data_IF_140512956513
#
_entry.id   IF_140512956513
#
_cell.length_a   1.000
_cell.length_b   1.000
_cell.length_c   1.000
_cell.angle_alpha   90.00
_cell.angle_beta   90.00
_cell.angle_gamma   90.00
#
_symmetry.space_group_name_H-M   'P 1'
#
loop_
_entity.id
_entity.type
_entity.pdbx_description
1 polymer ?
#
# COMPACT_ATOMS: atom_id res chain seq x y z
N UNK A 1 36.10 -33.46 36.25
CA UNK A 1 34.58 -33.18 35.46
C UNK A 1 35.27 -31.95 34.80
N UNK A 2 34.57 -32.59 33.28
CA UNK A 2 35.03 -32.41 31.75
C UNK A 2 34.57 -30.82 31.77
N UNK A 3 34.57 -29.91 31.38
CA UNK A 3 34.30 -28.14 30.93
C UNK A 3 33.61 -28.51 30.06
N UNK A 4 32.67 -28.79 29.41
CA UNK A 4 32.03 -28.61 28.46
C UNK A 4 32.52 -27.40 27.21
N UNK A 5 32.34 -27.15 26.26
CA UNK A 5 31.81 -25.98 25.50
C UNK A 5 30.67 -26.33 24.83
N UNK A 6 29.76 -25.13 24.49
CA UNK A 6 28.73 -25.09 23.46
C UNK A 6 28.82 -23.80 22.39
N UNK A 7 28.03 -23.80 21.99
CA UNK A 7 27.98 -22.81 20.79
C UNK A 7 26.58 -21.62 21.26
N UNK A 8 26.96 -20.35 21.76
CA UNK A 8 26.34 -19.42 22.41
C UNK A 8 24.59 -19.48 20.80
N UNK A 9 23.30 -19.52 21.40
CA UNK A 9 21.94 -19.29 20.85
C UNK A 9 22.18 -18.37 20.11
N UNK A 10 22.75 -16.92 20.39
CA UNK A 10 22.52 -15.47 19.65
C UNK A 10 23.33 -15.19 18.73
N UNK A 11 24.87 -15.62 18.74
CA UNK A 11 26.29 -15.33 18.09
C UNK A 11 26.50 -16.23 16.83
N UNK A 12 26.61 -17.61 17.82
CA UNK A 12 27.20 -18.83 17.66
C UNK A 12 28.43 -19.09 17.71
N UNK A 13 29.16 -17.98 18.64
CA UNK A 13 30.16 -18.09 19.30
C UNK A 13 30.93 -18.98 20.35
N UNK A 14 31.69 -19.96 20.09
CA UNK A 14 31.95 -20.73 20.90
C UNK A 14 32.28 -20.13 22.84
N UNK A 15 31.29 -20.91 23.52
CA UNK A 15 31.31 -20.80 25.48
C UNK A 15 31.55 -21.78 26.34
N UNK A 16 31.62 -21.47 27.17
CA UNK A 16 31.65 -22.64 28.21
C UNK A 16 30.21 -22.95 28.34
N UNK A 17 30.08 -24.23 29.17
CA UNK A 17 28.90 -24.70 28.93
C UNK A 17 28.11 -24.11 30.31
N UNK A 18 28.95 -24.10 31.37
CA UNK A 18 28.10 -23.34 32.51
C UNK A 18 27.94 -21.56 32.22
N UNK A 19 28.64 -21.34 31.08
CA UNK A 19 28.83 -19.74 30.81
C UNK A 19 26.94 -19.13 30.64
N UNK A 20 26.88 -18.59 31.97
CA UNK A 20 25.94 -17.59 32.27
C UNK A 20 25.35 -16.18 31.26
N UNK A 21 26.87 -15.99 30.40
CA UNK A 21 26.18 -14.52 29.77
C UNK A 21 27.17 -14.81 28.82
N UNK A 22 27.21 -14.55 27.40
CA UNK A 22 27.83 -14.48 26.17
C UNK A 22 28.73 -13.28 25.90
N UNK A 23 30.47 -13.33 26.41
CA UNK A 23 31.37 -12.28 25.81
C UNK A 23 31.25 -11.49 24.58
N UNK A 24 31.05 -12.56 24.18
CA UNK A 24 31.16 -11.79 22.31
C UNK A 24 29.60 -10.63 22.71
N UNK A 25 28.31 -10.89 22.68
CA UNK A 25 27.24 -10.56 22.11
C UNK A 25 26.29 -9.78 23.69
N UNK A 26 27.25 -10.34 24.62
CA UNK A 26 26.25 -10.02 25.85
C UNK A 26 24.80 -10.47 25.97
N UNK A 27 24.63 -11.02 25.46
CA UNK A 27 23.02 -11.84 25.57
C UNK A 27 23.44 -12.71 26.77
N UNK A 28 22.28 -12.56 27.28
CA UNK A 28 21.59 -13.46 29.33
C UNK A 28 21.92 -15.26 28.36
N UNK A 29 22.35 -16.41 28.86
CA UNK A 29 22.24 -17.29 28.31
C UNK A 29 21.35 -17.90 29.81
N UNK A 30 20.40 -17.63 30.65
CA UNK A 30 19.59 -18.07 31.48
C UNK A 30 18.78 -18.15 31.15
N UNK A 31 17.90 -17.25 30.05
CA UNK A 31 16.77 -17.43 29.30
C UNK A 31 16.93 -18.94 28.84
N UNK A 32 16.50 -19.90 29.20
CA UNK A 32 15.92 -21.54 28.77
C UNK A 32 15.35 -20.86 27.71
N UNK A 33 15.05 -20.32 26.43
CA UNK A 33 14.21 -20.40 25.01
C UNK A 33 13.57 -21.91 25.44
N UNK A 34 12.46 -21.95 25.90
CA UNK A 34 11.58 -23.09 25.73
C UNK A 34 11.32 -22.38 24.43
N UNK A 35 12.28 -23.06 23.29
CA UNK A 35 11.30 -23.68 22.13
C UNK A 35 9.94 -24.38 22.81
N UNK A 36 8.58 -23.73 22.27
CA UNK A 36 7.96 -25.06 22.80
C UNK A 36 7.84 -26.16 21.57
N UNK A 37 8.10 -27.44 22.36
CA UNK A 37 7.87 -28.80 21.58
C UNK A 37 7.67 -28.19 20.20
N UNK A 38 8.61 -28.45 18.98
CA UNK A 38 8.08 -28.03 17.86
C UNK A 38 6.74 -28.76 16.77
N UNK A 39 5.40 -27.83 17.53
CA UNK A 39 4.49 -28.40 17.03
C UNK A 39 4.54 -28.75 15.31
N UNK A 40 3.58 -29.33 15.07
CA UNK A 40 3.79 -29.55 13.90
C UNK A 40 3.42 -28.44 12.88
N UNK A 41 4.68 -28.36 11.57
CA UNK A 41 4.68 -27.62 10.75
C UNK A 41 3.25 -27.14 10.35
N UNK A 42 2.72 -26.29 9.58
CA UNK A 42 1.15 -25.75 9.52
C UNK A 42 0.60 -26.74 8.98
N UNK A 43 -0.37 -27.33 9.55
CA UNK A 43 -0.69 -29.03 9.30
C UNK A 43 -1.65 -28.69 8.11
N UNK A 44 -1.12 -29.31 6.84
CA UNK A 44 -1.36 -29.24 5.82
C UNK A 44 -3.23 -29.56 5.65
N UNK A 45 -4.23 -28.67 5.91
CA UNK A 45 -5.41 -29.17 6.16
C UNK A 45 -5.69 -29.81 5.05
N UNK A 46 -5.81 -30.89 4.96
CA UNK A 46 -5.91 -32.30 3.86
C UNK A 46 -7.63 -31.65 3.49
N UNK A 47 -7.84 -30.57 2.39
CA UNK A 47 -8.85 -30.17 2.32
C UNK A 47 -9.87 -30.55 0.99
N UNK A 48 -10.74 -31.20 1.68
CA UNK A 48 -11.70 -32.30 1.13
C UNK A 48 -11.96 -31.41 -0.55
N UNK A 49 -12.82 -31.90 -1.81
CA UNK A 49 -12.89 -31.72 -2.49
C UNK A 49 -13.59 -30.49 -2.68
N UNK A 50 -14.15 -30.43 -1.88
CA UNK A 50 -15.16 -29.27 -1.64
C UNK A 50 -14.53 -27.48 -1.36
N UNK A 51 -13.39 -27.78 -0.19
CA UNK A 51 -12.71 -26.81 0.47
C UNK A 51 -11.84 -26.32 -1.17
N UNK A 52 -10.98 -27.06 -1.47
CA UNK A 52 -10.53 -26.37 -2.48
C UNK A 52 -11.54 -25.57 -3.59
N UNK A 53 -12.58 -25.89 -3.62
CA UNK A 53 -13.65 -25.22 -5.36
C UNK A 53 -13.73 -23.56 -4.16
N UNK A 54 -14.22 -23.96 -2.80
CA UNK A 54 -14.79 -22.58 -1.90
C UNK A 54 -13.35 -21.60 -2.15
N UNK A 55 -12.12 -22.20 -2.00
CA UNK A 55 -10.84 -21.35 -2.22
C UNK A 55 -11.13 -20.70 -3.30
N UNK A 56 -11.11 -21.48 -4.43
CA UNK A 56 -10.90 -20.94 -5.48
C UNK A 56 -11.86 -20.35 -6.42
N UNK A 57 -12.90 -19.97 -5.75
CA UNK A 57 -14.30 -19.44 -5.90
C UNK A 57 -13.75 -17.74 -5.77
N UNK A 58 -13.74 -17.82 -4.18
CA UNK A 58 -13.14 -16.83 -3.36
C UNK A 58 -12.13 -15.67 -3.88
N UNK A 59 -10.88 -16.68 -4.30
CA UNK A 59 -9.79 -16.21 -4.87
C UNK A 59 -10.37 -15.66 -6.61
N UNK A 60 -11.14 -16.18 -7.28
CA UNK A 60 -11.47 -15.68 -8.34
C UNK A 60 -12.47 -14.46 -8.51
N UNK A 61 -13.20 -14.75 -7.57
CA UNK A 61 -13.83 -13.01 -7.12
C UNK A 61 -13.52 -12.40 -6.44
N UNK A 62 -12.28 -12.31 -5.58
CA UNK A 62 -11.53 -11.14 -4.85
C UNK A 62 -11.11 -10.56 -6.64
N UNK A 63 -9.99 -11.43 -7.29
CA UNK A 63 -9.31 -11.00 -8.15
C UNK A 63 -10.56 -10.27 -9.58
N UNK A 64 -11.54 -10.35 -9.48
CA UNK A 64 -12.82 -10.23 -9.77
C UNK A 64 -12.86 -8.80 -9.72
N UNK A 65 -13.41 -8.55 -8.37
CA UNK A 65 -13.60 -7.42 -7.51
C UNK A 65 -12.19 -6.20 -8.11
N UNK A 66 -11.17 -6.63 -7.55
CA UNK A 66 -10.11 -5.95 -7.52
C UNK A 66 -9.62 -5.36 -9.13
N UNK A 67 -9.93 -6.21 -9.94
CA UNK A 67 -10.03 -6.12 -11.36
C UNK A 67 -10.71 -4.57 -11.79
N UNK A 68 -12.18 -5.27 -11.31
CA UNK A 68 -12.90 -4.05 -11.86
C UNK A 68 -13.14 -3.13 -10.62
N UNK A 69 -12.58 -2.86 -9.13
CA UNK A 69 -12.05 -1.75 -8.68
C UNK A 69 -10.96 -0.74 -9.16
N UNK A 70 -10.40 -1.29 -9.69
CA UNK A 70 -8.97 -0.95 -10.53
C UNK A 70 -9.22 -0.01 -12.09
N UNK A 71 -10.28 -1.00 -12.45
CA UNK A 71 -10.94 -0.07 -13.78
C UNK A 71 -11.94 1.00 -13.56
N UNK A 72 -11.85 1.24 -12.53
CA UNK A 72 -13.10 2.37 -12.49
C UNK A 72 -12.17 3.48 -12.40
N UNK A 73 -11.46 3.12 -11.15
CA UNK A 73 -10.42 4.17 -10.56
C UNK A 73 -9.64 4.50 -11.88
N UNK A 74 -9.29 3.59 -13.18
CA UNK A 74 -8.82 4.56 -14.19
C UNK A 74 -9.88 5.10 -15.32
N UNK A 75 -10.85 5.46 -15.09
CA UNK A 75 -12.35 5.45 -15.28
C UNK A 75 -12.31 7.28 -15.00
N UNK A 76 -12.34 7.18 -13.42
CA UNK A 76 -12.66 8.54 -12.72
C UNK A 76 -11.60 9.46 -12.95
N UNK A 77 -10.24 8.80 -12.42
CA UNK A 77 -8.84 9.81 -13.25
C UNK A 77 -9.14 10.57 -14.56
N UNK A 78 -9.59 10.04 -15.31
CA UNK A 78 -9.68 9.81 -17.23
C UNK A 78 -10.29 11.64 -16.89
N UNK A 79 -11.63 11.31 -16.55
CA UNK A 79 -12.95 12.77 -16.48
C UNK A 79 -12.20 13.36 -15.47
N UNK A 80 -11.79 13.29 -14.43
CA UNK A 80 -11.19 14.47 -13.75
C UNK A 80 -9.44 14.95 -14.73
N UNK A 81 -9.14 14.99 -15.04
CA UNK A 81 -7.32 15.19 -16.09
C UNK A 81 -8.20 16.07 -16.73
N UNK A 82 -9.66 15.71 -18.06
CA UNK A 82 -9.81 15.89 -18.96
C UNK A 82 -10.37 17.29 -18.78
N UNK A 83 -10.91 17.69 -17.89
CA UNK A 83 -11.24 18.63 -16.75
C UNK A 83 -10.45 19.93 -16.49
N UNK A 84 -9.24 19.62 -15.69
CA UNK A 84 -7.84 20.35 -15.32
C UNK A 84 -7.66 20.96 -16.71
N UNK A 85 -7.48 20.05 -17.79
CA UNK A 85 -6.55 20.51 -18.66
C UNK A 85 -7.61 21.98 -19.24
N UNK A 86 -8.81 21.67 -19.60
CA UNK A 86 -9.25 22.40 -19.79
C UNK A 86 -9.46 24.08 -19.25
N UNK A 87 -9.95 23.95 -18.02
CA UNK A 87 -9.35 25.15 -16.82
C UNK A 87 -8.12 25.56 -17.77
N UNK A 88 -6.74 24.91 -17.42
CA UNK A 88 -5.30 25.52 -17.81
C UNK A 88 -5.59 26.24 -18.86
N UNK A 89 -6.10 25.47 -19.98
CA UNK A 89 -6.06 26.35 -20.90
C UNK A 89 -6.57 27.67 -21.07
N UNK A 90 -7.83 27.41 -20.45
CA UNK A 90 -8.44 28.85 -20.24
C UNK A 90 -7.57 30.16 -19.36
N UNK A 91 -6.56 29.64 -18.37
CA UNK A 91 -6.12 30.27 -17.57
C UNK A 91 -4.84 30.82 -19.01
N UNK A 92 -4.06 30.01 -19.10
CA UNK A 92 -3.13 30.09 -20.01
C UNK A 92 -3.93 31.56 -21.07
N UNK A 93 -5.05 31.14 -22.11
CA UNK A 93 -5.59 32.36 -22.76
C UNK A 93 -5.57 34.07 -21.62
N UNK A 94 -6.07 33.44 -20.77
CA UNK A 94 -6.29 35.05 -19.69
C UNK A 94 -5.20 35.57 -19.78
N UNK A 95 -3.83 34.72 -19.66
CA UNK A 95 -3.08 34.95 -19.57
C UNK A 95 -1.65 35.62 -20.55
N UNK A 96 -2.54 34.76 -21.84
CA UNK A 96 -1.50 35.26 -22.64
C UNK A 96 -2.02 36.20 -23.54
N UNK A 97 -3.10 37.04 -23.26
CA UNK A 97 -3.99 37.61 -23.80
C UNK A 97 -3.29 39.39 -23.85
N UNK A 98 -2.80 39.85 -24.82
CA UNK A 98 -2.20 41.21 -24.80
C UNK A 98 -2.91 42.31 -25.65
N UNK A 99 -4.40 42.40 -25.17
CA UNK A 99 -5.47 43.20 -25.96
C UNK A 99 -6.19 44.14 -25.27
N UNK A 100 -7.08 44.80 -25.68
CA UNK A 100 -7.84 45.44 -25.15
C UNK A 100 -8.44 44.99 -23.58
N UNK A 101 -7.84 45.72 -22.42
CA UNK A 101 -8.99 45.62 -21.39
C UNK A 101 -10.51 44.62 -21.30
N UNK A 102 -11.12 45.27 -22.06
CA UNK A 102 -12.70 44.86 -22.06
C UNK A 102 -12.77 43.36 -22.90
N UNK A 103 -11.56 42.86 -23.13
CA UNK A 103 -11.64 41.62 -24.16
C UNK A 103 -11.34 40.57 -23.37
N UNK A 104 -10.12 40.92 -22.28
CA UNK A 104 -9.97 40.51 -20.98
C UNK A 104 -10.70 40.18 -20.02
N UNK A 105 -11.41 41.11 -19.53
CA UNK A 105 -12.67 40.88 -18.33
C UNK A 105 -13.55 40.18 -19.02
N UNK A 106 -13.67 39.99 -20.61
CA UNK A 106 -14.81 39.04 -21.28
C UNK A 106 -14.60 37.64 -21.12
N UNK A 107 -13.30 37.01 -21.00
CA UNK A 107 -12.38 35.79 -21.31
C UNK A 107 -12.42 35.49 -19.76
N UNK A 108 -12.14 36.33 -18.87
CA UNK A 108 -12.07 35.86 -17.45
C UNK A 108 -13.27 35.58 -17.14
N UNK A 109 -14.53 36.69 -17.20
CA UNK A 109 -15.83 36.27 -16.44
C UNK A 109 -16.11 34.52 -17.28
N UNK A 110 -15.79 34.08 -18.40
CA UNK A 110 -16.05 32.78 -18.97
C UNK A 110 -15.54 31.70 -18.41
N UNK A 111 -14.24 32.12 -17.93
CA UNK A 111 -13.64 30.74 -17.59
C UNK A 111 -14.06 31.26 -16.19
N UNK A 112 -14.13 31.58 -15.52
CA UNK A 112 -14.66 31.73 -14.08
C UNK A 112 -15.91 30.94 -14.39
N UNK A 113 -17.28 31.25 -15.08
CA UNK A 113 -18.23 30.84 -14.64
C UNK A 113 -18.11 28.93 -14.97
N UNK A 114 -16.96 28.90 -16.09
CA UNK A 114 -16.83 27.21 -16.64
C UNK A 114 -16.11 26.32 -15.07
N UNK A 115 -15.50 27.24 -14.52
CA UNK A 115 -14.29 26.33 -13.22
C UNK A 115 -15.26 26.43 -12.24
N UNK A 116 -16.36 27.73 -12.04
CA UNK A 116 -17.57 27.15 -11.62
C UNK A 116 -18.30 26.07 -11.50
N UNK A 117 -18.97 25.61 -12.59
CA UNK A 117 -19.42 24.49 -13.15
C UNK A 117 -18.87 23.17 -13.18
N UNK A 118 -17.62 23.12 -13.27
CA UNK A 118 -16.92 21.93 -12.98
C UNK A 118 -16.73 21.56 -11.46
N UNK A 119 -16.61 22.67 -10.69
CA UNK A 119 -16.44 22.31 -9.27
C UNK A 119 -17.84 22.31 -8.89
N UNK A 120 -18.60 22.42 -9.19
CA UNK A 120 -20.23 22.09 -8.82
C UNK A 120 -20.51 20.22 -9.27
N UNK A 121 -19.91 20.00 -10.48
CA UNK A 121 -20.19 18.78 -10.81
C UNK A 121 -19.21 17.94 -9.89
N UNK A 122 -18.06 18.35 -10.05
CA UNK A 122 -17.26 17.17 -8.91
C UNK A 122 -17.64 16.98 -7.64
N UNK A 123 -18.21 18.02 -6.97
CA UNK A 123 -19.10 18.25 -5.42
C UNK A 123 -20.04 17.35 -5.03
N UNK A 124 -20.78 16.66 -6.45
CA UNK A 124 -21.97 15.55 -6.34
C UNK A 124 -21.76 14.36 -6.68
N UNK A 125 -20.47 13.79 -6.56
CA UNK A 125 -19.85 13.03 -6.50
C UNK A 125 -19.67 11.88 -5.21
N UNK A 126 -20.23 11.41 -4.74
CA UNK A 126 -20.44 10.73 -3.63
C UNK A 126 -19.13 9.19 -3.37
#
# INVERSE_FOLDING_TARGET
MEAGKKSCPYCAEVIMAEAILCKHCQSDLRQKIQIPPRGPLPSEKRMGPVSKVLVGTIIAITLYLAFGFFVSNRLEDKEIMQAREATELCRQEVNSYSGPEIGKSVIEETCRKLEDEFRKSFDHEP
#
